data_IF_074132869579
#
_entry.id   IF_074132869579
#
_cell.length_a   1.000
_cell.length_b   1.000
_cell.length_c   1.000
_cell.angle_alpha   90.00
_cell.angle_beta   90.00
_cell.angle_gamma   90.00
#
_symmetry.space_group_name_H-M   'P 1'
#
loop_
_entity.id
_entity.type
_entity.pdbx_description
1 polymer ?
#
# COMPACT_ATOMS: atom_id res chain seq x y z
N UNK A 1 -21.20 0.15 -2.38
CA UNK A 1 -20.39 0.70 -0.80
C UNK A 1 -18.72 0.35 -0.81
N UNK A 2 -17.96 1.15 -0.88
CA UNK A 2 -16.58 0.40 -0.71
C UNK A 2 -15.69 0.73 0.59
N UNK A 3 -15.59 -0.14 1.05
CA UNK A 3 -14.75 -0.45 2.53
C UNK A 3 -13.60 0.61 2.48
N UNK A 4 -13.65 1.49 3.68
CA UNK A 4 -12.69 2.34 3.51
C UNK A 4 -10.99 1.77 4.55
N UNK A 5 -10.26 1.62 4.42
CA UNK A 5 -9.12 1.10 5.01
C UNK A 5 -7.82 1.92 5.25
N UNK A 6 -7.42 2.43 6.20
CA UNK A 6 -6.01 3.32 6.96
C UNK A 6 -4.99 1.30 6.90
N UNK A 7 -3.65 1.99 6.88
CA UNK A 7 -2.55 0.80 6.87
C UNK A 7 -1.89 1.40 8.15
N UNK A 8 -1.61 0.63 8.86
CA UNK A 8 -1.29 1.18 10.24
C UNK A 8 0.55 0.02 9.78
N UNK A 9 1.31 0.85 9.71
CA UNK A 9 3.07 -0.09 9.06
C UNK A 9 3.13 -0.22 8.15
N UNK A 10 3.55 0.65 7.07
CA UNK A 10 4.25 0.57 5.50
C UNK A 10 5.33 0.20 5.39
N UNK A 11 5.42 -1.07 5.86
CA UNK A 11 6.59 -1.54 5.84
C UNK A 11 6.50 -2.86 4.59
N UNK A 12 7.01 -4.12 4.54
CA UNK A 12 6.98 -4.67 3.54
C UNK A 12 5.54 -5.36 2.98
N UNK A 13 4.73 -5.58 4.64
CA UNK A 13 3.90 -6.37 4.68
C UNK A 13 2.82 -5.42 3.54
N UNK A 14 2.93 -4.35 4.34
CA UNK A 14 2.12 -2.64 4.02
C UNK A 14 2.14 -2.59 2.42
N UNK A 15 3.18 -2.40 2.09
CA UNK A 15 3.24 -2.13 0.78
C UNK A 15 2.82 -3.57 -0.29
N UNK A 16 2.80 -4.85 0.12
CA UNK A 16 2.34 -5.72 -0.39
C UNK A 16 1.05 -5.96 -0.56
N UNK A 17 0.03 -5.13 0.69
CA UNK A 17 -1.14 -5.55 0.67
C UNK A 17 -1.38 -4.14 -0.25
N UNK A 18 -0.96 -3.32 -0.36
CA UNK A 18 -1.46 -2.06 -1.79
C UNK A 18 -1.54 -2.71 -2.66
N UNK A 19 -0.09 -3.64 -2.90
CA UNK A 19 0.13 -4.29 -4.28
C UNK A 19 -1.04 -4.95 -4.67
N UNK A 20 -0.89 -5.54 -3.83
CA UNK A 20 -2.25 -6.68 -4.32
C UNK A 20 -3.77 -6.17 -4.77
N UNK A 21 -4.18 -5.38 -3.73
CA UNK A 21 -5.29 -4.65 -4.28
C UNK A 21 -5.68 -4.07 -5.43
N UNK A 22 -4.08 -3.78 -6.19
CA UNK A 22 -4.52 -3.24 -7.38
C UNK A 22 -4.35 -4.39 -8.24
N UNK A 23 -3.59 -4.99 -8.20
CA UNK A 23 -3.20 -6.12 -8.62
C UNK A 23 -4.27 -7.40 -9.00
N UNK A 24 -4.85 -7.26 -7.98
CA UNK A 24 -6.60 -8.12 -7.90
C UNK A 24 -7.47 -7.38 -8.19
N UNK A 25 -7.34 -5.66 -8.92
CA UNK A 25 -8.76 -5.34 -9.77
C UNK A 25 -9.62 -4.66 -7.87
N UNK A 26 -8.98 -4.58 -7.06
CA UNK A 26 -10.62 -4.58 -5.68
C UNK A 26 -10.42 -3.03 -5.40
N UNK A 27 -10.10 -2.24 -5.99
CA UNK A 27 -10.43 -0.61 -5.80
C UNK A 27 -12.22 -0.09 -6.00
N UNK A 28 -13.09 -1.10 -6.29
CA UNK A 28 -14.13 -0.93 -6.27
C UNK A 28 -14.88 -1.17 -4.98
N UNK A 29 -13.91 -2.07 -4.13
CA UNK A 29 -14.41 -3.11 -2.88
C UNK A 29 -13.77 -2.30 -1.86
N UNK A 30 -12.83 -1.98 -2.09
CA UNK A 30 -11.31 -1.77 -1.32
C UNK A 30 -11.01 -0.14 -1.42
N UNK A 31 -11.06 0.63 -0.56
CA UNK A 31 -10.43 1.93 -0.66
C UNK A 31 -9.36 2.53 0.32
N UNK A 32 -7.84 2.29 0.09
CA UNK A 32 -7.00 2.62 1.29
C UNK A 32 -6.95 4.56 0.79
N UNK A 33 -7.58 4.83 2.33
CA UNK A 33 -7.50 6.07 2.59
C UNK A 33 -6.31 6.89 3.49
N UNK A 34 -5.53 6.02 3.88
CA UNK A 34 -4.16 6.66 4.58
C UNK A 34 -3.40 5.38 4.54
N UNK A 35 -2.05 5.97 4.62
CA UNK A 35 -0.81 5.02 5.21
C UNK A 35 -0.15 5.59 6.34
N UNK A 36 -0.22 5.17 7.45
CA UNK A 36 0.67 5.36 8.56
C UNK A 36 2.28 4.47 8.79
N UNK A 37 3.72 4.99 8.71
CA UNK A 37 4.44 4.46 9.08
C UNK A 37 5.85 5.53 9.56
N UNK A 38 6.84 4.94 10.14
CA UNK A 38 7.73 5.65 10.51
C UNK A 38 8.84 6.67 9.32
N UNK A 39 8.46 6.14 8.30
CA UNK A 39 9.77 6.45 7.09
C UNK A 39 8.73 7.64 6.86
N UNK A 40 9.45 8.50 5.89
CA UNK A 40 9.05 9.82 5.25
C UNK A 40 8.39 9.46 4.25
N UNK A 41 7.51 10.27 3.32
CA UNK A 41 6.68 9.49 2.15
C UNK A 41 7.68 10.05 0.90
N UNK A 42 8.91 10.28 0.73
CA UNK A 42 9.57 9.81 -0.30
C UNK A 42 10.13 8.68 -0.20
N UNK A 43 10.65 8.51 0.41
CA UNK A 43 11.36 7.28 1.06
C UNK A 43 10.05 6.00 0.78
N UNK A 44 9.04 5.91 1.62
CA UNK A 44 7.85 5.16 1.32
C UNK A 44 7.41 5.02 -0.50
N UNK A 45 7.07 5.89 -0.82
CA UNK A 45 6.98 6.13 -2.52
C UNK A 45 7.96 5.34 -3.30
N UNK A 46 9.60 5.70 -2.66
CA UNK A 46 10.61 4.67 -3.84
C UNK A 46 10.49 3.32 -3.27
N UNK A 47 10.09 2.89 -2.34
CA UNK A 47 9.95 1.17 -1.70
C UNK A 47 8.54 1.03 -2.22
N UNK A 48 7.86 1.95 -2.77
CA UNK A 48 6.45 1.41 -3.35
C UNK A 48 6.84 1.06 -4.70
N UNK A 49 7.39 2.07 -5.16
CA UNK A 49 7.96 2.16 -6.53
C UNK A 49 8.80 0.80 -6.99
N UNK A 50 9.89 0.22 -5.98
CA UNK A 50 11.50 -0.71 -6.57
C UNK A 50 11.30 -1.52 -5.14
N UNK A 51 10.66 -2.79 -5.24
CA UNK A 51 10.89 -3.74 -4.76
C UNK A 51 11.74 -4.83 -5.29
N UNK A 52 12.49 -5.65 -4.67
CA UNK A 52 13.71 -6.56 -4.99
C UNK A 52 12.99 -7.63 -5.10
N UNK A 53 11.84 -8.12 -4.44
CA UNK A 53 11.21 -9.12 -4.55
C UNK A 53 10.60 -9.36 -6.08
N UNK A 54 9.56 -8.30 -5.82
CA UNK A 54 8.33 -7.95 -6.86
C UNK A 54 8.65 -7.53 -7.95
N UNK A 55 10.17 -6.29 -8.44
CA UNK A 55 9.86 -5.11 -9.14
C UNK A 55 10.23 -4.12 -8.58
#
# INVERSE_FOLDING_TARGET
MTIKVGINGYGRIGRNVLRALYEGDLGSEIEIVAVNDLGDTNTNAHLTRRDTAHG
#
